data_IF_777982847873
#
_entry.id   IF_777982847873
#
_cell.length_a   1.000
_cell.length_b   1.000
_cell.length_c   1.000
_cell.angle_alpha   90.00
_cell.angle_beta   90.00
_cell.angle_gamma   90.00
#
_symmetry.space_group_name_H-M   'P 1'
#
loop_
_entity.id
_entity.type
_entity.pdbx_description
1 polymer ?
#
# COMPACT_ATOMS: atom_id res chain seq x y z
N UNK A 1 2.08 -9.16 -12.13
CA UNK A 1 1.58 -8.09 -11.16
C UNK A 1 1.34 -8.32 -9.89
N UNK A 2 1.75 -7.71 -8.61
CA UNK A 2 1.49 -7.59 -7.56
C UNK A 2 0.19 -6.81 -7.50
N UNK A 3 0.24 -5.85 -7.40
CA UNK A 3 -1.04 -4.88 -6.94
C UNK A 3 -1.44 -4.33 -8.53
N UNK A 4 -2.81 -4.56 -8.75
CA UNK A 4 -3.27 -4.53 -9.83
C UNK A 4 -3.35 -3.15 -10.33
N UNK A 5 -3.51 -3.08 -11.54
CA UNK A 5 -3.15 -1.47 -12.10
C UNK A 5 -3.51 -0.69 -12.06
N UNK A 6 -5.15 -0.94 -12.10
CA UNK A 6 -6.10 0.55 -11.53
C UNK A 6 -6.14 0.76 -10.77
N UNK A 7 -5.62 -0.09 -9.45
CA UNK A 7 -5.53 0.39 -8.43
C UNK A 7 -4.42 1.15 -7.72
N UNK A 8 -3.63 1.67 -8.90
CA UNK A 8 -2.65 2.37 -8.79
C UNK A 8 -2.36 3.72 -9.83
N UNK A 9 -3.87 4.01 -10.46
CA UNK A 9 -4.10 5.08 -10.84
C UNK A 9 -4.65 5.85 -10.14
N UNK A 10 -3.83 7.09 -9.30
CA UNK A 10 -4.75 7.98 -8.19
C UNK A 10 -6.15 8.58 -8.84
N UNK A 11 -6.15 8.86 -10.09
CA UNK A 11 -7.09 9.89 -10.78
C UNK A 11 -8.63 9.02 -10.20
N UNK A 12 -8.37 7.61 -9.69
CA UNK A 12 -9.31 6.87 -10.19
C UNK A 12 -10.10 6.40 -8.39
N UNK A 13 -9.25 7.02 -7.30
CA UNK A 13 -9.12 6.93 -6.26
C UNK A 13 -10.07 7.78 -5.57
N UNK A 14 -10.45 7.04 -4.70
CA UNK A 14 -11.23 7.99 -3.86
C UNK A 14 -10.71 8.59 -2.54
N UNK A 15 -10.65 7.48 -1.85
CA UNK A 15 -9.82 7.75 -0.74
C UNK A 15 -8.81 6.29 -0.45
N UNK A 16 -7.68 6.60 0.61
CA UNK A 16 -7.13 5.36 1.16
C UNK A 16 -7.46 5.13 2.27
N UNK A 17 -7.48 4.17 3.14
CA UNK A 17 -7.43 3.40 3.95
C UNK A 17 -6.57 2.81 4.78
N UNK A 18 -5.60 3.28 5.59
CA UNK A 18 -4.54 2.49 6.51
C UNK A 18 -5.49 1.55 7.89
N UNK A 19 -4.82 0.33 7.38
CA UNK A 19 -5.43 -0.56 8.35
C UNK A 19 -4.12 -1.71 9.39
N UNK A 20 -4.73 -1.36 10.52
CA UNK A 20 -3.73 -2.09 11.57
C UNK A 20 -4.30 -2.97 11.26
N UNK A 21 -3.01 -4.35 11.29
CA UNK A 21 -2.91 -5.69 10.65
C UNK A 21 -3.52 -6.52 11.88
N UNK A 22 -4.67 -6.65 11.90
CA UNK A 22 -5.85 -7.78 12.68
C UNK A 22 -6.94 -7.11 13.45
N UNK A 23 -6.58 -5.03 13.06
CA UNK A 23 -7.94 -4.17 13.34
C UNK A 23 -8.65 -3.73 12.77
N UNK A 24 -9.38 -2.50 12.59
CA UNK A 24 -10.20 -1.76 12.44
C UNK A 24 -9.39 -0.61 11.82
N UNK A 25 -9.85 0.07 10.70
CA UNK A 25 -8.71 1.03 9.81
C UNK A 25 -8.51 2.63 11.18
N UNK A 26 -7.57 2.71 11.09
CA UNK A 26 -7.48 3.87 11.81
C UNK A 26 -7.36 5.06 11.30
N UNK A 27 -6.86 4.99 10.02
CA UNK A 27 -6.76 6.62 9.51
C UNK A 27 -7.41 6.22 8.01
N UNK A 28 -8.01 7.34 7.31
CA UNK A 28 -8.76 7.52 6.25
C UNK A 28 -8.29 8.50 5.66
N UNK A 29 -7.27 8.56 4.32
CA UNK A 29 -6.47 9.49 3.87
C UNK A 29 -7.20 10.38 2.09
N UNK A 30 -8.29 11.09 2.07
CA UNK A 30 -8.68 11.96 1.44
C UNK A 30 -8.06 13.34 0.48
N UNK A 31 -6.97 13.26 1.04
CA UNK A 31 -6.82 14.68 0.28
C UNK A 31 -5.92 14.14 -1.06
N UNK A 32 -6.13 15.20 -2.14
CA UNK A 32 -5.19 14.22 -3.75
C UNK A 32 -3.64 14.16 -3.79
N UNK A 33 -3.90 15.32 -3.44
CA UNK A 33 -1.94 15.48 -2.65
C UNK A 33 -1.10 14.63 -2.35
N UNK A 34 -2.00 14.06 -1.32
CA UNK A 34 -1.03 12.97 -0.53
C UNK A 34 -1.51 11.29 -1.05
N UNK A 35 -2.42 11.47 -1.60
CA UNK A 35 -2.89 9.95 -2.49
C UNK A 35 -1.87 9.93 -3.28
N UNK A 36 -1.82 10.93 -4.04
CA UNK A 36 -0.59 10.79 -5.39
C UNK A 36 0.42 10.53 -4.81
N UNK A 37 1.07 11.42 -3.79
CA UNK A 37 2.68 10.34 -3.15
C UNK A 37 2.67 9.61 -2.72
N UNK A 38 1.67 8.84 -1.83
CA UNK A 38 1.33 7.05 -1.81
C UNK A 38 0.99 6.49 -3.03
N UNK A 39 0.58 6.98 -4.00
CA UNK A 39 0.46 6.00 -5.08
C UNK A 39 1.55 5.81 -5.56
N UNK A 40 2.40 6.44 -6.09
CA UNK A 40 3.60 6.98 -6.92
C UNK A 40 4.62 5.95 -5.86
N UNK A 41 4.74 6.07 -4.51
CA UNK A 41 5.58 4.59 -4.03
C UNK A 41 5.08 3.49 -3.88
N UNK A 42 3.96 3.14 -3.90
CA UNK A 42 3.10 2.21 -4.38
C UNK A 42 3.87 1.62 -5.32
N UNK A 43 3.23 2.66 -6.74
CA UNK A 43 3.95 2.10 -8.08
C UNK A 43 5.17 1.74 -7.78
N UNK A 44 6.47 2.29 -7.21
CA UNK A 44 7.74 1.86 -7.33
C UNK A 44 7.78 0.76 -6.67
N UNK A 45 7.30 0.22 -5.29
CA UNK A 45 7.06 -1.09 -4.81
C UNK A 45 7.17 -2.34 -5.56
N UNK A 46 5.61 -1.78 -6.28
CA UNK A 46 5.01 -3.08 -7.45
C UNK A 46 6.46 -3.41 -8.75
N UNK A 47 6.66 -2.24 -9.26
CA UNK A 47 8.14 -2.49 -10.10
C UNK A 47 9.29 -3.51 -9.76
N UNK A 48 9.31 -3.83 -8.25
CA UNK A 48 10.73 -4.43 -8.03
C UNK A 48 10.36 -5.99 -8.40
N UNK A 49 11.51 -7.10 -8.68
CA UNK A 49 11.64 -8.16 -9.44
C UNK A 49 11.85 -9.14 -7.64
N UNK A 50 11.22 -10.53 -8.39
CA UNK A 50 10.75 -11.49 -7.40
C UNK A 50 11.88 -12.29 -6.64
N UNK A 51 11.48 -13.21 -5.46
CA UNK A 51 11.38 -14.71 -5.01
C UNK A 51 10.28 -14.86 -4.28
N UNK A 52 10.72 -16.39 -4.32
CA UNK A 52 9.23 -17.32 -3.78
C UNK A 52 9.40 -17.92 -2.18
N UNK A 53 9.24 -16.53 -1.45
CA UNK A 53 9.27 -17.33 0.09
C UNK A 53 8.35 -15.99 0.79
N UNK A 54 7.25 -16.83 1.52
CA UNK A 54 6.38 -16.19 2.64
C UNK A 54 7.65 -15.44 3.73
N UNK A 55 7.03 -14.02 4.02
CA UNK A 55 7.99 -13.45 4.99
C UNK A 55 7.90 -14.05 6.46
N UNK A 56 9.45 -13.64 6.58
CA UNK A 56 9.51 -14.08 8.50
C UNK A 56 8.97 -13.17 8.96
N UNK A 57 7.97 -12.47 9.45
CA UNK A 57 8.10 -11.15 10.79
C UNK A 57 6.54 -10.70 10.45
N UNK A 58 6.05 -9.48 11.71
CA UNK A 58 5.07 -9.14 11.63
C UNK A 58 4.56 -7.98 10.44
N UNK A 59 4.04 -8.10 9.80
CA UNK A 59 3.31 -6.77 8.10
C UNK A 59 3.72 -5.23 9.26
N UNK A 60 4.15 -4.26 8.71
CA UNK A 60 3.93 -3.41 9.36
C UNK A 60 3.01 -2.21 9.46
N UNK A 61 1.85 -2.41 8.08
CA UNK A 61 0.65 -1.58 7.51
C UNK A 61 0.10 -2.80 6.33
N UNK A 62 -1.14 -2.35 6.53
CA UNK A 62 -2.12 -2.62 5.38
C UNK A 62 -2.87 -1.48 4.71
N UNK A 63 -2.93 -1.52 3.60
CA UNK A 63 -3.37 -0.36 2.88
C UNK A 63 -4.61 -1.28 2.46
N UNK A 64 -6.24 -0.47 2.07
CA UNK A 64 -7.50 -0.55 1.37
C UNK A 64 -6.92 0.75 0.35
N UNK A 65 -7.64 0.30 -0.83
CA UNK A 65 -7.57 0.92 -2.13
C UNK A 65 -8.66 1.54 -2.21
N UNK A 66 -9.61 2.75 -2.39
CA UNK A 66 -11.21 3.05 -2.40
C UNK A 66 -11.07 3.70 -3.81
N UNK A 67 -11.87 2.86 -4.65
CA UNK A 67 -11.83 3.72 -6.14
C UNK A 67 -13.22 4.28 -6.08
N UNK A 68 -13.34 5.32 -7.14
CA UNK A 68 -14.80 6.14 -6.95
C UNK A 68 -16.02 4.83 -7.15
N UNK A 69 -17.01 5.15 -6.20
CA UNK A 69 -18.30 4.23 -6.56
C UNK A 69 -17.99 2.97 -6.07
N UNK A 70 -17.11 2.58 -5.68
CA UNK A 70 -16.33 0.74 -5.20
C UNK A 70 -16.11 0.48 -3.97
N UNK A 71 -16.42 -0.41 -3.91
CA UNK A 71 -15.50 -1.15 -2.31
C UNK A 71 -14.25 -1.15 -2.48
N UNK A 72 -13.58 -0.87 -0.98
CA UNK A 72 -12.41 -1.03 -1.07
C UNK A 72 -12.16 -2.17 -1.49
N UNK A 73 -10.35 -2.53 -1.91
CA UNK A 73 -9.81 -3.18 -2.62
C UNK A 73 -9.51 -3.98 -1.09
N UNK A 74 -8.93 -5.25 -1.76
CA UNK A 74 -8.12 -6.42 -0.43
C UNK A 74 -7.23 -5.72 0.07
N UNK A 75 -6.39 -5.70 1.23
CA UNK A 75 -5.65 -5.15 2.03
C UNK A 75 -4.26 -5.38 1.12
N UNK A 76 -3.47 -4.60 0.59
CA UNK A 76 -2.09 -4.20 0.92
C UNK A 76 -1.12 -4.52 1.33
N UNK A 77 -0.70 -5.80 2.03
CA UNK A 77 0.16 -5.99 2.72
C UNK A 77 1.40 -5.77 2.93
N UNK A 78 2.03 -4.56 3.67
CA UNK A 78 3.38 -4.30 3.73
C UNK A 78 3.74 -4.85 4.66
N UNK A 79 5.36 -5.56 4.72
CA UNK A 79 6.16 -6.19 5.40
C UNK A 79 7.58 -4.65 5.12
N UNK A 80 8.57 -4.96 6.54
CA UNK A 80 9.56 -4.22 6.17
C UNK A 80 10.57 -4.41 4.81
N UNK A 81 10.54 -5.69 4.24
CA UNK A 81 11.06 -6.07 3.01
C UNK A 81 10.62 -6.71 1.97
N UNK A 82 8.98 -6.49 2.22
CA UNK A 82 7.90 -7.56 1.22
C UNK A 82 7.05 -6.61 1.13
N UNK A 83 5.89 -6.43 0.13
CA UNK A 83 4.88 -6.03 -0.09
C UNK A 83 3.85 -7.33 -0.66
N UNK A 84 2.46 -7.66 -0.36
CA UNK A 84 1.79 -8.26 -0.45
C UNK A 84 0.08 -7.71 -1.04
N UNK A 85 -0.50 -8.50 -2.54
CA UNK A 85 -1.67 -8.63 -2.88
C UNK A 85 -1.69 -9.39 -3.71
N UNK A 86 -2.11 -10.47 -2.98
CA UNK A 86 -2.52 -12.13 -3.82
C UNK A 86 -1.25 -12.46 -4.05
N UNK A 87 -0.30 -11.78 -4.61
CA UNK A 87 1.13 -12.34 -4.45
C UNK A 87 2.23 -11.50 -3.84
N UNK A 88 3.60 -12.13 -3.37
CA UNK A 88 4.48 -11.30 -2.42
C UNK A 88 5.46 -10.91 -3.68
N UNK A 89 6.06 -9.73 -2.96
CA UNK A 89 7.34 -9.35 -3.94
C UNK A 89 8.54 -8.41 -2.91
N UNK A 90 9.85 -8.83 -2.83
CA UNK A 90 10.66 -8.11 -2.46
C UNK A 90 10.63 -6.84 -2.58
N UNK A 91 10.86 -5.80 -1.58
CA UNK A 91 10.88 -4.51 -1.51
C UNK A 91 12.19 -3.72 -1.08
N UNK A 92 12.75 -2.32 -1.19
CA UNK A 92 13.90 -1.93 -0.48
C UNK A 92 12.83 -1.93 1.12
N UNK A 93 13.67 -1.50 2.13
CA UNK A 93 13.00 -1.14 3.11
C UNK A 93 13.61 0.25 3.35
N UNK A 94 14.31 0.86 2.51
CA UNK A 94 14.43 2.92 2.60
C UNK A 94 13.11 2.90 2.14
N UNK A 95 12.10 2.61 0.86
CA UNK A 95 11.33 2.42 0.18
C UNK A 95 9.96 2.38 1.51
N UNK A 96 9.75 1.52 1.97
CA UNK A 96 8.80 1.07 2.59
C UNK A 96 8.88 2.18 3.99
N UNK A 97 10.12 2.65 4.40
CA UNK A 97 10.47 3.51 5.63
C UNK A 97 9.53 4.30 5.32
N UNK A 98 10.16 4.98 3.94
CA UNK A 98 9.59 6.42 3.02
C UNK A 98 8.04 6.36 2.79
N UNK A 99 7.75 5.35 2.41
CA UNK A 99 6.39 5.20 2.59
C UNK A 99 5.08 5.23 3.52
N UNK A 100 6.06 4.98 4.77
CA UNK A 100 5.17 4.90 6.03
C UNK A 100 5.92 5.93 6.76
N UNK A 101 6.45 6.84 6.47
CA UNK A 101 6.94 8.31 6.82
C UNK A 101 5.92 9.24 6.19
N UNK A 102 5.71 9.14 4.68
CA UNK A 102 4.76 10.12 3.96
C UNK A 102 3.13 9.53 4.23
N UNK A 103 2.87 8.56 5.08
CA UNK A 103 1.61 7.85 5.28
C UNK A 103 1.32 8.70 6.82
N UNK A 104 2.41 9.26 8.19
CA UNK A 104 2.55 9.52 8.87
C UNK A 104 2.24 11.07 9.34
N UNK A 105 3.02 12.02 7.76
CA UNK A 105 3.01 13.02 7.42
C UNK A 105 1.57 13.74 6.83
N UNK A 106 0.30 12.75 6.07
CA UNK A 106 -0.54 13.02 6.07
C UNK A 106 -1.94 12.93 6.95
N UNK A 107 -1.31 12.20 8.34
CA UNK A 107 -2.57 12.76 9.28
C UNK A 107 -1.69 13.55 10.90
#
# INVERSE_FOLDING_TARGET
MVIYEKLLNSSEIEYLEVVGIGDEPFIKIEEDDDIERIIVLLQQLNGSVELEHLPYGEPVLGIHIVLKGHYPSSAITIYQDKIFHGKGRNVSGDLVNKLVKTIENSY
#
